data_IF_421100038051
#
_entry.id   IF_421100038051
#
_cell.length_a   1.000
_cell.length_b   1.000
_cell.length_c   1.000
_cell.angle_alpha   90.00
_cell.angle_beta   90.00
_cell.angle_gamma   90.00
#
_symmetry.space_group_name_H-M   'P 1'
#
loop_
_entity.id
_entity.type
_entity.pdbx_description
1 polymer ?
#
# COMPACT_ATOMS: atom_id res chain seq x y z
N UNK A 1 3.30 -3.54 33.50
CA UNK A 1 1.65 -3.08 33.01
C UNK A 1 1.93 -1.82 32.03
N UNK A 2 2.71 -0.69 32.44
CA UNK A 2 2.54 0.53 31.04
C UNK A 2 2.96 -0.14 29.82
N UNK A 3 4.77 -0.69 30.03
CA UNK A 3 5.47 -1.47 29.24
C UNK A 3 4.55 -2.90 28.45
N UNK A 4 3.46 -3.47 28.89
CA UNK A 4 2.77 -4.45 28.48
C UNK A 4 1.72 -3.55 27.52
N UNK A 5 1.28 -2.61 28.10
CA UNK A 5 -0.08 -1.81 27.52
C UNK A 5 0.60 -0.90 25.79
N UNK A 6 1.69 -0.37 26.10
CA UNK A 6 2.56 0.06 24.95
C UNK A 6 2.75 -0.90 23.76
N UNK A 7 3.15 -2.15 23.96
CA UNK A 7 3.48 -3.49 23.05
C UNK A 7 2.29 -3.24 22.27
N UNK A 8 1.19 -3.75 23.40
CA UNK A 8 0.12 -3.84 22.87
C UNK A 8 -0.62 -2.66 21.49
N UNK A 9 -0.54 -1.49 22.00
CA UNK A 9 -0.55 -0.35 20.91
C UNK A 9 0.23 -0.82 19.96
N UNK A 10 1.37 -0.72 19.81
CA UNK A 10 2.08 -0.84 18.64
C UNK A 10 1.54 -2.21 17.57
N UNK A 11 1.14 -3.56 18.63
CA UNK A 11 0.80 -4.46 17.56
C UNK A 11 -0.67 -4.24 17.24
N UNK A 12 -1.19 -3.76 17.39
CA UNK A 12 -2.54 -3.22 17.14
C UNK A 12 -2.28 -2.15 15.78
N UNK A 13 -1.55 -1.19 16.00
CA UNK A 13 -1.32 -0.68 14.50
C UNK A 13 -0.88 -1.35 13.89
N UNK A 14 0.32 -2.13 13.63
CA UNK A 14 0.52 -2.36 12.70
C UNK A 14 -0.62 -3.80 12.17
N UNK A 15 -1.12 -4.15 12.72
CA UNK A 15 -2.07 -4.73 11.91
C UNK A 15 -2.76 -4.68 11.43
N UNK A 16 -3.30 -3.34 12.04
CA UNK A 16 -4.56 -2.74 10.99
C UNK A 16 -3.51 -1.91 9.83
N UNK A 17 -2.41 -1.31 9.94
CA UNK A 17 -1.70 -1.03 8.65
C UNK A 17 -1.90 -2.32 7.67
N UNK A 18 -1.52 -3.67 8.43
CA UNK A 18 -1.35 -4.63 7.52
C UNK A 18 -2.23 -4.93 6.58
N UNK A 19 -3.51 -4.70 7.68
CA UNK A 19 -4.87 -4.94 7.03
C UNK A 19 -5.45 -3.98 5.96
N UNK A 20 -5.23 -2.55 5.94
CA UNK A 20 -5.65 -1.74 5.42
C UNK A 20 -4.38 -1.83 4.01
N UNK A 21 -3.22 -2.48 3.66
CA UNK A 21 -2.55 -2.94 2.83
C UNK A 21 -3.12 -3.72 2.19
N UNK A 22 -3.53 -4.98 2.88
CA UNK A 22 -3.89 -6.61 1.74
C UNK A 22 -4.87 -5.94 1.32
N UNK A 23 -5.86 -5.40 1.70
CA UNK A 23 -7.38 -4.96 1.56
C UNK A 23 -7.03 -4.14 -0.15
N UNK A 24 -6.68 -2.69 0.05
CA UNK A 24 -5.57 -1.60 -0.82
C UNK A 24 -5.36 -3.19 -2.08
N UNK A 25 -4.48 -3.69 -1.85
CA UNK A 25 -4.03 -4.59 -2.79
C UNK A 25 -4.60 -5.32 -3.60
N UNK A 26 -5.81 -5.96 -2.71
CA UNK A 26 -6.68 -7.32 -3.35
C UNK A 26 -7.80 -6.42 -4.18
N UNK A 27 -8.30 -5.53 -3.87
CA UNK A 27 -8.86 -4.35 -4.80
C UNK A 27 -8.00 -4.26 -5.86
N UNK A 28 -7.23 -3.56 -5.83
CA UNK A 28 -6.42 -3.48 -6.93
C UNK A 28 -6.51 -4.31 -8.00
N UNK A 29 -5.77 -5.83 -7.49
CA UNK A 29 -6.03 -7.35 -7.83
C UNK A 29 -7.16 -7.57 -9.14
N UNK A 30 -8.23 -7.28 -7.83
CA UNK A 30 -9.40 -7.68 -8.19
C UNK A 30 -10.62 -6.89 -9.55
N UNK A 31 -9.78 -5.80 -9.43
CA UNK A 31 -10.45 -4.40 -10.43
C UNK A 31 -9.25 -5.01 -11.76
N UNK A 32 -8.08 -5.10 -11.99
CA UNK A 32 -7.71 -5.46 -12.96
C UNK A 32 -8.23 -7.28 -13.91
N UNK A 33 -8.06 -7.72 -12.79
CA UNK A 33 -8.83 -9.26 -13.46
C UNK A 33 -10.53 -9.31 -13.80
N UNK A 34 -11.32 -8.19 -13.24
CA UNK A 34 -12.59 -8.04 -13.78
C UNK A 34 -13.32 -7.60 -14.39
N UNK A 35 -12.42 -6.04 -14.51
CA UNK A 35 -13.00 -4.50 -14.89
C UNK A 35 -12.03 -4.44 -16.43
N UNK A 36 -11.52 -5.17 -17.17
CA UNK A 36 -10.26 -5.24 -18.59
C UNK A 36 -10.85 -4.20 -19.53
N UNK A 37 -12.17 -4.13 -19.67
CA UNK A 37 -12.88 -3.17 -20.71
C UNK A 37 -12.67 -2.08 -20.34
N UNK A 38 -13.46 -1.27 -18.82
CA UNK A 38 -13.26 -0.25 -18.15
C UNK A 38 -11.85 0.05 -18.03
N UNK A 39 -10.92 -0.75 -18.15
CA UNK A 39 -9.57 -0.35 -17.72
C UNK A 39 -8.43 0.07 -18.78
N UNK A 40 -9.14 -0.61 -19.93
CA UNK A 40 -8.93 -0.42 -21.47
C UNK A 40 -9.19 0.86 -21.88
N UNK A 41 -10.59 1.47 -21.63
CA UNK A 41 -11.18 2.65 -21.67
C UNK A 41 -10.52 3.74 -21.11
N UNK A 42 -10.40 3.31 -19.69
CA UNK A 42 -10.12 4.81 -18.87
C UNK A 42 -8.71 4.90 -18.79
N UNK A 43 -7.69 3.86 -19.68
CA UNK A 43 -6.35 4.12 -19.44
C UNK A 43 -5.93 4.21 -20.93
N UNK A 44 -6.68 4.69 -22.09
CA UNK A 44 -6.72 5.01 -23.28
C UNK A 44 -7.39 6.31 -23.95
N UNK A 45 -8.30 6.90 -22.81
CA UNK A 45 -8.89 7.98 -22.88
C UNK A 45 -9.11 9.03 -22.06
N UNK A 46 -8.97 8.57 -19.97
CA UNK A 46 -8.83 8.98 -19.24
C UNK A 46 -7.28 9.37 -18.69
N UNK A 47 -6.84 8.60 -18.29
CA UNK A 47 -5.34 8.53 -17.89
C UNK A 47 -4.42 7.22 -18.15
N UNK A 48 -3.72 7.87 -19.10
CA UNK A 48 -2.72 6.77 -19.97
C UNK A 48 -2.12 5.45 -18.83
N UNK A 49 -1.69 6.04 -17.35
CA UNK A 49 -0.91 5.64 -16.70
C UNK A 49 -1.51 4.61 -15.40
N UNK A 50 -3.23 4.97 -15.45
CA UNK A 50 -4.05 4.40 -14.86
C UNK A 50 -3.65 2.75 -14.08
N UNK A 51 -3.22 2.12 -15.49
CA UNK A 51 -3.33 0.33 -15.58
C UNK A 51 -1.59 -0.05 -15.05
N UNK A 52 -1.09 0.95 -15.25
CA UNK A 52 0.59 0.68 -14.86
C UNK A 52 0.11 0.63 -13.12
N UNK A 53 -0.17 1.99 -12.44
CA UNK A 53 -0.12 2.14 -11.19
C UNK A 53 -0.84 1.24 -10.35
N UNK A 54 -2.31 0.25 -10.66
CA UNK A 54 -2.86 -0.45 -10.51
C UNK A 54 -2.71 -1.39 -10.25
N UNK A 55 -1.30 -1.93 -11.23
CA UNK A 55 -0.38 -2.71 -11.60
C UNK A 55 0.58 -3.00 -10.17
N UNK A 56 1.49 -1.70 -10.48
CA UNK A 56 2.09 -1.56 -9.14
C UNK A 56 1.83 -1.80 -7.86
N UNK A 57 0.44 -1.09 -7.78
CA UNK A 57 -0.48 -1.41 -6.01
C UNK A 57 -0.34 -2.65 -5.92
N UNK A 58 -1.22 -3.43 -6.40
CA UNK A 58 -1.35 -4.45 -6.67
C UNK A 58 -0.44 -5.13 -5.94
N UNK A 59 0.81 -5.69 -7.03
CA UNK A 59 2.39 -5.72 -6.66
C UNK A 59 2.93 -6.09 -5.38
N UNK A 60 2.96 -4.40 -5.01
CA UNK A 60 4.28 -3.52 -4.18
C UNK A 60 4.44 -4.23 -2.53
N UNK A 61 5.20 -3.97 -2.20
CA UNK A 61 4.63 -4.19 -0.13
C UNK A 61 4.70 -2.15 -0.38
N UNK A 62 3.74 -1.90 1.19
CA UNK A 62 4.06 -0.48 0.98
C UNK A 62 4.84 -0.08 2.41
N UNK A 63 6.10 0.73 1.79
CA UNK A 63 6.86 0.97 2.73
C UNK A 63 6.30 1.89 3.95
N UNK A 64 6.93 1.51 5.08
CA UNK A 64 6.42 2.39 6.53
C UNK A 64 7.05 3.70 6.57
N UNK A 65 6.30 4.68 7.15
CA UNK A 65 7.31 6.06 7.06
C UNK A 65 8.24 6.18 7.84
N UNK A 66 8.04 4.88 9.14
CA UNK A 66 9.07 4.87 10.38
C UNK A 66 10.32 4.29 9.51
N UNK A 67 10.32 3.58 8.67
CA UNK A 67 11.65 3.16 7.79
C UNK A 67 12.04 4.11 6.93
N UNK A 68 11.09 4.91 6.37
CA UNK A 68 11.92 6.14 5.37
C UNK A 68 12.46 7.29 6.00
N UNK A 69 12.11 7.56 7.61
CA UNK A 69 12.45 8.27 8.31
C UNK A 69 13.65 8.20 9.08
N UNK A 70 14.24 6.09 9.21
CA UNK A 70 15.32 6.04 9.74
C UNK A 70 16.49 6.05 8.50
N UNK A 71 15.94 5.89 6.89
CA UNK A 71 16.62 5.76 6.09
C UNK A 71 17.02 6.96 5.82
N UNK A 72 16.31 8.18 5.86
CA UNK A 72 16.75 9.75 5.64
C UNK A 72 18.09 10.48 6.62
N UNK A 73 17.77 9.75 8.13
CA UNK A 73 18.84 9.53 8.97
C UNK A 73 20.09 9.44 9.05
N UNK A 74 20.02 7.96 8.00
CA UNK A 74 21.12 7.20 7.98
C UNK A 74 22.02 8.32 6.73
N UNK A 75 21.50 9.26 5.92
CA UNK A 75 22.73 9.43 4.67
C UNK A 75 22.83 10.96 5.00
N UNK A 76 22.30 11.42 6.11
CA UNK A 76 22.63 12.76 6.76
C UNK A 76 24.34 12.48 7.84
N UNK A 77 24.38 11.48 7.90
CA UNK A 77 25.93 10.86 8.54
C UNK A 77 26.93 10.93 7.55
#
# INVERSE_FOLDING_TARGET
MLESMLLLSQELIRDDMNCAEAYVRILCQWLLEHCSDDMEFTTKFIDKTALQQLEMVAKSKFPRVAEAIAFLRKQQK
#
